data_IF_724270730626
#
_entry.id   IF_724270730626
#
_cell.length_a   1.000
_cell.length_b   1.000
_cell.length_c   1.000
_cell.angle_alpha   90.00
_cell.angle_beta   90.00
_cell.angle_gamma   90.00
#
_symmetry.space_group_name_H-M   'P 1'
#
loop_
_entity.id
_entity.type
_entity.pdbx_description
1 polymer ?
#
# COMPACT_ATOMS: atom_id res chain seq x y z
N UNK A 1 -8.70 -17.83 -11.14
CA UNK A 1 -8.30 -16.81 -9.81
C UNK A 1 -9.81 -16.24 -9.97
N UNK A 2 -10.01 -15.85 -8.82
CA UNK A 2 -10.87 -14.38 -8.57
C UNK A 2 -10.04 -12.97 -8.55
N UNK A 3 -10.44 -11.99 -9.22
CA UNK A 3 -10.02 -10.37 -9.04
C UNK A 3 -11.23 -9.65 -9.35
N UNK A 4 -11.00 -8.46 -8.97
CA UNK A 4 -11.37 -7.03 -8.88
C UNK A 4 -10.76 -6.42 -10.76
N UNK A 5 -11.43 -6.51 -11.56
CA UNK A 5 -11.19 -6.30 -12.86
C UNK A 5 -11.46 -4.92 -13.02
N UNK A 6 -10.79 -4.09 -13.98
CA UNK A 6 -11.10 -2.67 -13.82
C UNK A 6 -11.30 -2.81 -15.89
N UNK A 7 -12.28 -2.07 -16.51
CA UNK A 7 -12.39 -1.98 -17.89
C UNK A 7 -13.02 -1.08 -18.48
N UNK A 8 -12.52 -0.47 -19.29
CA UNK A 8 -13.17 0.65 -20.19
C UNK A 8 -14.07 0.54 -21.06
N UNK A 9 -15.28 1.18 -21.35
CA UNK A 9 -16.49 1.15 -22.14
C UNK A 9 -16.86 2.72 -22.26
N UNK A 10 -17.04 2.95 -23.19
CA UNK A 10 -17.74 4.58 -23.84
C UNK A 10 -16.51 6.00 -22.53
N UNK A 11 -15.80 5.28 -22.41
CA UNK A 11 -14.38 6.27 -21.48
C UNK A 11 -14.89 6.08 -19.96
N UNK A 12 -15.83 4.97 -20.00
CA UNK A 12 -15.99 4.97 -18.33
C UNK A 12 -15.31 3.63 -17.83
N UNK A 13 -14.49 4.48 -16.69
CA UNK A 13 -14.64 2.99 -16.03
C UNK A 13 -15.21 1.69 -15.66
N UNK A 14 -15.05 0.65 -15.77
CA UNK A 14 -16.37 -0.43 -15.17
C UNK A 14 -15.04 -1.31 -14.07
N UNK A 15 -15.88 -1.35 -13.18
CA UNK A 15 -15.23 -2.13 -11.84
C UNK A 15 -15.73 -3.48 -11.92
N UNK A 16 -15.30 -4.78 -11.81
CA UNK A 16 -16.49 -5.96 -11.41
C UNK A 16 -15.15 -7.06 -10.87
N UNK A 17 -15.79 -7.66 -10.17
CA UNK A 17 -15.03 -9.11 -9.55
C UNK A 17 -15.44 -10.15 -10.86
N UNK A 18 -14.12 -10.49 -11.40
CA UNK A 18 -14.19 -11.69 -12.07
C UNK A 18 -13.86 -13.11 -12.23
N UNK A 19 -13.95 -13.77 -12.74
CA UNK A 19 -12.97 -15.18 -12.59
C UNK A 19 -12.51 -15.46 -13.75
N UNK A 20 -11.00 -14.95 -13.82
CA UNK A 20 -9.83 -15.10 -14.89
C UNK A 20 -8.71 -16.55 -14.65
N UNK A 21 -8.72 -16.35 -16.18
CA UNK A 21 -7.40 -17.94 -16.49
C UNK A 21 -6.10 -16.94 -15.65
N UNK A 22 -5.64 -17.90 -14.91
CA UNK A 22 -4.42 -18.12 -15.06
C UNK A 22 -3.41 -17.30 -16.10
N UNK A 23 -3.18 -18.10 -17.01
CA UNK A 23 -2.96 -17.72 -18.60
C UNK A 23 -2.67 -16.28 -18.84
N UNK A 24 -4.00 -15.51 -18.06
CA UNK A 24 -4.09 -13.78 -18.28
C UNK A 24 -2.75 -13.18 -17.40
N UNK A 25 -2.65 -13.74 -16.61
CA UNK A 25 -1.50 -13.20 -15.61
C UNK A 25 -0.59 -12.24 -16.93
N UNK A 26 0.14 -10.59 -16.32
CA UNK A 26 1.28 -10.37 -16.65
C UNK A 26 2.34 -11.13 -17.01
N UNK A 27 3.55 -10.70 -17.90
CA UNK A 27 4.62 -11.00 -17.61
C UNK A 27 5.32 -10.87 -16.22
N UNK A 28 6.42 -12.01 -15.61
CA UNK A 28 6.95 -12.00 -14.39
C UNK A 28 7.37 -13.08 -13.53
N UNK A 29 8.62 -13.35 -13.26
CA UNK A 29 9.42 -14.00 -13.08
C UNK A 29 8.83 -15.16 -11.40
N UNK A 30 7.81 -14.40 -10.60
CA UNK A 30 7.61 -14.55 -9.56
C UNK A 30 6.02 -14.69 -9.65
N UNK A 31 5.19 -15.89 -9.04
CA UNK A 31 3.99 -15.61 -8.98
C UNK A 31 3.48 -15.73 -7.31
N UNK A 32 2.83 -15.33 -6.71
CA UNK A 32 2.03 -15.12 -5.52
C UNK A 32 1.07 -15.42 -5.65
N UNK A 33 0.41 -15.98 -4.33
CA UNK A 33 -0.77 -16.68 -3.93
C UNK A 33 -0.86 -15.39 -2.77
N UNK A 34 -1.63 -14.33 -3.75
CA UNK A 34 -2.28 -13.09 -2.06
C UNK A 34 -2.84 -13.65 -1.16
N UNK A 35 -2.51 -12.95 -0.17
CA UNK A 35 -3.83 -13.45 1.08
C UNK A 35 -4.26 -12.20 2.10
N UNK A 36 -3.38 -10.88 1.28
CA UNK A 36 -3.83 -9.52 1.56
C UNK A 36 -3.44 -8.62 0.92
N UNK A 37 -4.40 -7.80 0.69
CA UNK A 37 -3.88 -6.36 0.25
C UNK A 37 -4.48 -5.20 1.14
N UNK A 38 -3.84 -3.87 0.84
CA UNK A 38 -4.22 -2.90 1.67
C UNK A 38 -4.88 -1.68 0.34
N UNK A 39 -6.25 -0.99 0.74
CA UNK A 39 -6.73 0.10 0.10
C UNK A 39 -6.14 1.38 0.55
N UNK A 40 -5.48 2.07 -1.08
CA UNK A 40 -5.21 2.91 -0.88
C UNK A 40 -6.18 4.55 -1.80
N UNK A 41 -5.68 5.28 -1.45
CA UNK A 41 -6.10 6.54 -2.16
C UNK A 41 -6.49 5.96 -4.15
N UNK A 42 -4.94 5.91 -4.24
CA UNK A 42 -4.55 5.54 -5.79
C UNK A 42 -5.75 4.56 -6.34
N UNK A 43 -6.17 3.67 -5.02
CA UNK A 43 -6.77 2.57 -5.63
C UNK A 43 -8.39 3.01 -5.94
N UNK A 44 -8.79 3.80 -4.94
CA UNK A 44 -10.23 4.58 -4.97
C UNK A 44 -9.96 5.06 -6.43
N UNK A 45 -8.98 5.79 -6.58
CA UNK A 45 -9.30 6.66 -7.85
C UNK A 45 -9.06 5.72 -8.95
N UNK A 46 -8.77 4.79 -9.00
CA UNK A 46 -8.73 3.78 -10.39
C UNK A 46 -9.83 2.90 -10.36
N UNK A 47 -10.91 2.23 -9.19
CA UNK A 47 -11.56 1.97 -9.33
C UNK A 47 -12.82 2.54 -9.87
N UNK A 48 -12.80 4.19 -9.38
CA UNK A 48 -13.84 4.96 -9.70
C UNK A 48 -14.03 5.39 -11.11
N UNK A 49 -12.53 5.50 -11.17
CA UNK A 49 -12.55 6.52 -12.87
C UNK A 49 -12.26 8.17 -12.41
N UNK A 50 -11.94 8.35 -11.38
CA UNK A 50 -12.25 9.61 -11.13
C UNK A 50 -10.80 10.09 -11.29
N UNK A 51 -9.94 9.56 -11.07
CA UNK A 51 -8.25 9.75 -11.92
C UNK A 51 -7.87 9.42 -12.60
N UNK A 52 -6.82 9.92 -13.78
CA UNK A 52 -6.32 9.18 -14.44
C UNK A 52 -4.99 8.01 -14.06
N UNK A 53 -5.41 7.26 -13.41
CA UNK A 53 -4.14 6.38 -12.63
C UNK A 53 -4.14 5.52 -13.32
N UNK A 54 -4.86 4.57 -14.07
CA UNK A 54 -5.06 3.06 -15.34
C UNK A 54 -4.97 3.96 -16.49
N UNK A 55 -3.48 3.59 -17.10
CA UNK A 55 -3.64 3.95 -17.99
C UNK A 55 -3.84 3.07 -19.68
N UNK A 56 -3.39 1.38 -19.16
CA UNK A 56 -3.85 0.80 -20.07
C UNK A 56 -4.93 -0.53 -19.09
N UNK A 57 -6.49 -0.95 -20.36
CA UNK A 57 -7.17 -1.73 -19.84
C UNK A 57 -7.02 -2.87 -20.45
N UNK A 58 -7.57 -3.84 -19.65
CA UNK A 58 -7.51 -4.05 -18.69
C UNK A 58 -6.71 -4.17 -17.37
N UNK A 59 -7.53 -3.69 -16.24
CA UNK A 59 -6.58 -3.68 -15.27
C UNK A 59 -7.01 -4.00 -13.97
N UNK A 60 -5.85 -4.55 -13.00
CA UNK A 60 -6.59 -5.35 -11.96
C UNK A 60 -5.71 -4.17 -11.08
N UNK A 61 -6.67 -3.69 -10.45
CA UNK A 61 -5.95 -2.40 -9.00
C UNK A 61 -5.52 -3.51 -8.18
N UNK A 62 -4.77 -2.30 -6.87
CA UNK A 62 -4.55 -2.92 -6.00
C UNK A 62 -2.47 -2.83 -5.34
N UNK A 63 -2.19 -1.78 -5.18
CA UNK A 63 -1.10 -0.93 -5.19
C UNK A 63 0.04 -1.65 -4.19
N UNK A 64 -0.74 -2.75 -3.45
CA UNK A 64 0.14 -3.35 -2.32
C UNK A 64 -0.30 -5.21 -2.27
N UNK A 65 0.37 -5.90 -1.88
CA UNK A 65 0.06 -7.05 -1.41
C UNK A 65 0.96 -7.91 -0.47
N UNK A 66 0.45 -8.67 -0.08
CA UNK A 66 1.00 -9.92 0.40
C UNK A 66 0.24 -11.41 0.80
N UNK A 67 1.71 -12.07 0.76
CA UNK A 67 0.87 -13.64 0.11
C UNK A 67 2.14 -14.56 0.11
N UNK A 68 1.98 -15.82 -0.45
CA UNK A 68 3.00 -16.89 -0.55
C UNK A 68 3.33 -17.14 -2.00
N UNK A 69 4.91 -16.92 -1.84
CA UNK A 69 5.11 -17.50 -3.41
C UNK A 69 5.09 -18.95 -3.45
N UNK A 70 3.86 -18.89 -4.89
CA UNK A 70 3.61 -20.17 -5.88
C UNK A 70 4.44 -20.85 -6.33
N UNK A 71 5.08 -19.85 -7.43
CA UNK A 71 6.03 -20.28 -8.53
C UNK A 71 7.09 -19.33 -8.04
N UNK A 72 8.64 -19.68 -8.81
CA UNK A 72 9.49 -18.73 -9.15
C UNK A 72 10.54 -19.01 -9.71
N UNK A 73 11.04 -18.55 -10.98
CA UNK A 73 11.95 -18.32 -11.58
C UNK A 73 13.64 -17.78 -11.14
N UNK A 74 13.10 -16.42 -10.00
CA UNK A 74 13.80 -16.24 -9.37
C UNK A 74 15.05 -17.03 -8.06
N UNK A 75 15.91 -17.02 -8.30
CA UNK A 75 16.88 -18.11 -7.41
C UNK A 75 16.62 -17.34 -6.26
N UNK A 76 16.27 -16.43 -5.80
CA UNK A 76 15.97 -15.22 -4.61
C UNK A 76 14.79 -15.87 -3.69
N UNK A 77 13.91 -16.18 -4.33
CA UNK A 77 12.40 -16.82 -3.53
C UNK A 77 12.44 -18.22 -4.57
N UNK A 78 11.54 -18.65 -3.14
CA UNK A 78 11.33 -20.35 -3.49
C UNK A 78 9.38 -20.53 -3.42
N UNK A 79 8.86 -21.52 -3.72
CA UNK A 79 7.79 -21.90 -3.31
C UNK A 79 7.16 -21.64 -2.37
N UNK A 80 6.70 -21.38 -1.42
CA UNK A 80 6.11 -21.40 -0.15
C UNK A 80 6.91 -20.16 0.98
N UNK A 81 7.46 -19.51 0.28
CA UNK A 81 7.78 -18.17 0.93
C UNK A 81 6.98 -17.32 0.78
N UNK A 82 6.51 -16.41 2.39
CA UNK A 82 6.53 -15.35 2.29
C UNK A 82 6.69 -13.97 1.94
N UNK A 83 6.29 -13.33 1.48
CA UNK A 83 6.53 -12.05 0.60
C UNK A 83 5.55 -11.00 0.88
N UNK A 84 5.94 -9.53 0.39
CA UNK A 84 5.31 -8.36 0.26
C UNK A 84 5.70 -7.91 -0.65
N UNK A 85 4.74 -7.42 -1.38
CA UNK A 85 5.01 -5.92 -2.34
C UNK A 85 4.23 -4.76 -2.07
N UNK A 86 5.07 -3.14 -1.95
CA UNK A 86 4.31 -1.87 -2.60
C UNK A 86 4.90 -1.23 -3.53
N UNK A 87 3.94 -0.50 -4.06
CA UNK A 87 4.75 0.17 -5.32
C UNK A 87 5.07 -0.04 -6.42
N UNK A 88 6.08 -0.13 -6.94
CA UNK A 88 6.55 -0.45 -8.36
C UNK A 88 5.94 -0.50 -9.77
N UNK A 89 4.70 0.79 -9.33
CA UNK A 89 3.56 0.58 -10.56
C UNK A 89 2.52 -0.46 -10.39
N UNK A 90 2.54 -0.80 -9.42
CA UNK A 90 1.75 -2.51 -9.60
C UNK A 90 -0.15 -1.38 -9.06
N UNK A 91 -0.59 -2.08 -9.64
CA UNK A 91 -2.25 -1.72 -9.76
C UNK A 91 -2.66 -0.29 -10.76
N UNK A 92 -1.47 -0.12 -11.18
CA UNK A 92 -1.52 0.85 -12.03
C UNK A 92 -0.94 0.81 -13.71
N UNK A 93 0.50 0.69 -13.53
CA UNK A 93 0.97 -0.07 -14.93
C UNK A 93 0.94 -1.75 -15.02
N UNK A 94 0.83 -2.54 -14.11
CA UNK A 94 0.73 -3.91 -13.72
C UNK A 94 -0.09 -4.05 -13.08
N UNK A 95 -0.60 -5.21 -13.29
CA UNK A 95 -1.86 -5.83 -12.56
C UNK A 95 -1.58 -5.80 -11.16
N UNK A 96 -2.40 -5.61 -10.36
CA UNK A 96 -1.69 -5.48 -8.28
C UNK A 96 -2.56 -6.46 -7.73
N UNK A 97 -3.00 -6.19 -6.52
CA UNK A 97 -2.78 -7.22 -5.36
C UNK A 97 -4.37 -7.57 -4.57
N UNK A 98 -5.49 -6.49 -5.77
CA UNK A 98 -6.89 -6.89 -5.67
C UNK A 98 -7.43 -8.24 -6.45
N UNK A 99 -6.53 -9.06 -6.26
CA UNK A 99 -6.93 -10.41 -6.61
C UNK A 99 -6.47 -11.75 -5.89
N UNK A 100 -6.72 -12.99 -6.51
CA UNK A 100 -6.19 -13.91 -5.36
C UNK A 100 -4.53 -14.58 -5.97
N UNK A 101 -4.21 -14.34 -6.96
CA UNK A 101 -2.68 -14.00 -7.56
C UNK A 101 -2.47 -12.64 -7.89
N UNK A 102 -1.21 -12.61 -7.76
CA UNK A 102 -0.56 -11.55 -8.76
C UNK A 102 0.72 -12.57 -9.35
N UNK A 103 1.47 -11.85 -10.45
CA UNK A 103 2.50 -12.29 -11.32
C UNK A 103 3.38 -10.96 -11.33
N UNK A 104 4.95 -10.91 -10.77
CA UNK A 104 5.34 -9.99 -10.87
C UNK A 104 6.95 -9.97 -10.93
N UNK A 105 8.04 -9.23 -11.04
CA UNK A 105 9.06 -9.22 -10.88
C UNK A 105 10.06 -9.74 -9.88
N UNK A 106 10.48 -10.23 -9.24
CA UNK A 106 11.36 -11.24 -8.26
C UNK A 106 11.92 -9.30 -7.65
N UNK A 107 12.69 -8.72 -8.21
CA UNK A 107 13.03 -7.48 -7.94
C UNK A 107 12.20 -6.26 -7.18
N UNK A 108 10.76 -6.56 -7.62
CA UNK A 108 9.59 -5.87 -6.90
C UNK A 108 9.53 -6.40 -5.31
N UNK A 109 9.54 -7.49 -4.95
CA UNK A 109 9.12 -8.40 -3.92
C UNK A 109 10.06 -8.13 -2.66
N UNK A 110 9.59 -8.41 -1.47
CA UNK A 110 10.32 -8.15 -0.16
C UNK A 110 10.28 -9.36 0.61
N UNK A 111 10.82 -10.23 1.36
CA UNK A 111 11.01 -11.26 1.40
C UNK A 111 9.92 -10.67 2.73
N UNK A 112 9.05 -11.85 3.71
CA UNK A 112 8.35 -11.28 4.74
C UNK A 112 9.88 -10.77 5.75
N UNK A 113 9.69 -9.63 6.38
CA UNK A 113 10.35 -9.63 7.69
C UNK A 113 9.79 -10.47 9.21
N UNK A 114 10.88 -11.32 10.23
CA UNK A 114 10.83 -11.65 10.94
C UNK A 114 9.47 -10.86 11.65
N UNK A 115 8.58 -11.39 12.41
CA UNK A 115 7.71 -11.27 13.44
C UNK A 115 6.25 -10.18 12.58
N UNK A 116 6.50 -10.14 11.54
CA UNK A 116 5.23 -9.81 10.52
C UNK A 116 4.54 -10.93 9.70
N UNK A 117 3.45 -10.91 9.46
CA UNK A 117 2.64 -11.35 8.95
C UNK A 117 1.88 -10.75 7.56
N UNK A 118 1.55 -11.72 6.58
CA UNK A 118 1.12 -10.54 5.86
C UNK A 118 -0.10 -9.65 5.78
N UNK A 119 -1.09 -10.14 7.09
CA UNK A 119 -2.27 -9.00 7.20
C UNK A 119 -1.53 -7.85 8.26
N UNK A 120 -0.29 -7.96 9.11
CA UNK A 120 0.08 -6.71 9.03
C UNK A 120 0.95 -6.43 8.23
N UNK A 121 1.39 -6.47 8.02
CA UNK A 121 2.38 -5.77 6.76
C UNK A 121 1.58 -5.12 5.91
N UNK A 122 0.21 -5.75 5.35
CA UNK A 122 -0.66 -4.88 4.71
C UNK A 122 -1.85 -4.19 5.62
N UNK A 123 -1.76 -4.07 6.76
CA UNK A 123 -2.09 -3.00 7.99
C UNK A 123 -0.66 -1.64 7.50
N UNK A 124 0.17 -1.97 7.68
CA UNK A 124 1.29 -1.17 7.45
C UNK A 124 0.92 -0.67 5.87
N UNK A 125 0.94 -1.42 4.93
CA UNK A 125 1.10 -0.77 3.39
C UNK A 125 1.99 0.27 3.09
N UNK A 126 1.86 0.62 1.98
CA UNK A 126 2.32 1.82 1.01
C UNK A 126 1.86 3.39 2.35
N UNK A 127 0.70 3.29 2.85
CA UNK A 127 0.93 4.70 3.95
C UNK A 127 2.24 4.39 5.18
N UNK A 128 2.10 3.45 6.04
CA UNK A 128 3.60 3.31 6.76
C UNK A 128 4.00 3.47 6.39
N UNK A 129 4.91 2.47 5.22
CA UNK A 129 5.81 2.89 4.38
C UNK A 129 6.27 3.89 4.23
N UNK A 130 5.14 4.81 3.51
CA UNK A 130 5.71 6.31 3.34
C UNK A 130 5.78 7.54 4.92
N UNK A 131 5.53 6.95 5.83
CA UNK A 131 5.03 7.84 6.95
C UNK A 131 6.30 7.22 8.14
N UNK A 132 6.68 6.20 7.65
CA UNK A 132 8.08 5.65 7.74
C UNK A 132 9.35 6.54 7.07
N UNK A 133 9.27 6.70 6.15
CA UNK A 133 10.12 7.10 5.06
C UNK A 133 10.28 9.04 5.34
N UNK A 134 9.14 9.33 5.59
CA UNK A 134 8.80 10.81 6.27
C UNK A 134 9.77 11.18 7.72
N UNK A 135 9.38 10.40 8.73
CA UNK A 135 9.74 10.53 10.03
C UNK A 135 11.59 10.40 9.36
N UNK A 136 12.11 9.23 9.16
CA UNK A 136 13.71 9.06 8.65
C UNK A 136 14.21 10.05 8.10
N UNK A 137 13.41 10.87 6.93
CA UNK A 137 14.18 12.31 6.46
C UNK A 137 13.84 13.49 7.77
N UNK A 138 13.37 13.88 8.39
CA UNK A 138 13.39 14.18 9.68
C UNK A 138 14.63 14.47 10.56
N UNK A 139 14.74 12.96 10.73
CA UNK A 139 15.67 12.36 11.55
C UNK A 139 17.24 12.57 11.30
N UNK A 140 17.47 12.03 9.71
CA UNK A 140 18.15 12.87 8.72
C UNK A 140 18.61 13.96 8.81
N UNK A 141 17.87 15.25 8.53
CA UNK A 141 17.96 16.32 8.86
C UNK A 141 17.92 16.81 10.46
N UNK A 142 18.21 16.21 11.09
CA UNK A 142 18.86 16.54 12.64
C UNK A 142 17.28 17.03 13.64
N UNK A 143 16.54 16.70 12.95
CA UNK A 143 15.25 17.07 14.06
C UNK A 143 15.39 15.82 14.81
N UNK A 144 15.16 16.66 15.94
CA UNK A 144 14.87 15.81 17.60
C UNK A 144 13.97 16.22 18.09
N UNK A 145 13.31 15.30 18.63
CA UNK A 145 12.13 15.55 19.71
C UNK A 145 11.89 16.86 20.87
N UNK A 146 13.27 17.11 21.57
CA UNK A 146 13.79 19.14 22.07
C UNK A 146 13.56 19.81 20.99
N UNK A 147 13.22 19.89 19.82
CA UNK A 147 13.80 20.61 19.27
C UNK A 147 12.10 21.95 18.69
N UNK A 148 11.02 21.03 19.33
CA UNK A 148 9.97 21.48 19.31
C UNK A 148 9.04 20.72 18.40
N UNK A 149 8.09 21.22 17.98
CA UNK A 149 6.02 20.57 17.62
C UNK A 149 6.64 20.43 16.44
N UNK A 150 6.62 18.95 15.73
CA UNK A 150 6.32 18.57 14.42
C UNK A 150 5.24 18.91 14.13
N UNK A 151 4.69 19.06 12.88
CA UNK A 151 3.54 19.94 11.90
C UNK A 151 2.94 18.25 11.22
N UNK A 152 2.15 17.65 11.22
CA UNK A 152 1.51 17.00 10.33
C UNK A 152 0.44 17.51 9.52
N UNK A 153 0.30 17.53 8.52
CA UNK A 153 -0.41 17.58 7.79
C UNK A 153 -1.90 16.70 6.53
N UNK A 154 -2.97 17.04 6.52
CA UNK A 154 -4.14 15.93 6.47
C UNK A 154 -3.31 14.33 7.22
N UNK A 155 -3.27 14.73 8.21
CA UNK A 155 -2.92 14.09 9.53
C UNK A 155 -4.20 13.04 9.53
N UNK A 156 -5.57 12.82 9.32
CA UNK A 156 -6.52 12.04 9.12
C UNK A 156 -6.59 10.86 8.12
N UNK A 157 -5.45 11.49 7.07
CA UNK A 157 -5.28 10.20 6.30
C UNK A 157 -4.32 9.17 6.39
N UNK A 158 -4.28 7.95 5.36
CA UNK A 158 -3.49 6.59 5.81
C UNK A 158 -1.80 7.29 6.18
N UNK A 159 -1.50 7.95 5.54
CA UNK A 159 -0.09 8.71 5.35
C UNK A 159 0.15 9.00 7.12
N UNK A 160 -0.64 10.38 7.19
CA UNK A 160 -0.47 11.53 8.10
C UNK A 160 -0.77 10.79 9.66
N UNK A 161 -2.14 9.77 9.71
CA UNK A 161 -2.18 9.01 10.66
C UNK A 161 -1.16 8.05 11.46
N UNK A 162 -0.34 7.51 10.42
CA UNK A 162 0.82 6.64 10.96
C UNK A 162 1.50 7.74 10.81
N UNK A 163 1.97 9.09 10.38
CA UNK A 163 3.21 9.68 10.91
C UNK A 163 2.58 10.13 12.05
N UNK A 164 1.60 10.64 12.46
CA UNK A 164 1.04 11.17 13.93
C UNK A 164 1.48 9.95 15.17
N UNK A 165 1.14 8.52 14.94
CA UNK A 165 1.31 7.49 15.81
C UNK A 165 3.15 7.42 15.93
N UNK A 166 3.65 7.41 14.47
CA UNK A 166 5.28 6.81 14.67
C UNK A 166 5.99 7.85 15.81
N UNK A 167 5.87 9.22 15.29
CA UNK A 167 6.58 10.57 15.81
C UNK A 167 5.88 10.48 17.29
N UNK A 168 4.37 10.49 17.89
CA UNK A 168 4.34 10.26 19.52
C UNK A 168 5.05 9.14 20.05
N UNK A 169 4.86 8.24 19.23
CA UNK A 169 6.02 6.76 19.99
C UNK A 169 7.36 6.84 19.96
N UNK A 170 8.13 8.12 18.83
CA UNK A 170 9.59 8.14 18.68
C UNK A 170 9.53 9.84 19.86
N UNK A 171 8.72 10.15 20.36
CA UNK A 171 8.65 11.11 21.44
C UNK A 171 8.38 12.88 21.01
N UNK A 172 8.44 12.66 20.16
CA UNK A 172 7.64 14.19 19.10
C UNK A 172 6.75 14.39 19.88
N UNK A 173 7.08 16.12 19.82
CA UNK A 173 5.57 16.37 20.20
C UNK A 173 4.74 16.76 18.44
N UNK A 174 3.10 16.46 18.79
CA UNK A 174 2.78 15.92 17.26
C UNK A 174 1.68 16.92 16.78
N UNK A 175 1.56 17.71 16.56
CA UNK A 175 0.56 18.88 15.45
C UNK A 175 0.02 18.14 14.85
N UNK A 176 -1.43 18.22 14.70
CA UNK A 176 -2.66 17.25 13.68
C UNK A 176 -2.98 18.43 13.17
N UNK A 177 -3.04 18.60 11.86
CA UNK A 177 -4.02 19.44 10.99
C UNK A 177 -4.95 18.37 10.15
N UNK A 178 -5.98 18.84 11.13
CA UNK A 178 -6.91 17.89 9.58
C UNK A 178 -8.21 19.14 9.14
N UNK A 179 -9.06 19.30 8.57
CA UNK A 179 -10.18 19.39 8.07
C UNK A 179 -11.65 18.97 8.68
N UNK A 180 -11.60 18.44 9.33
CA UNK A 180 -12.72 17.42 9.45
C UNK A 180 -12.97 17.26 11.20
N UNK A 181 -14.00 17.98 11.81
CA UNK A 181 -13.56 18.03 13.12
C UNK A 181 -13.70 16.44 13.81
N UNK A 182 -14.49 15.93 13.16
CA UNK A 182 -15.04 14.31 13.56
C UNK A 182 -13.45 13.14 14.00
N UNK A 183 -12.97 13.81 13.22
CA UNK A 183 -11.23 12.82 13.15
C UNK A 183 -10.11 13.53 14.14
N UNK A 184 -10.65 14.74 15.16
CA UNK A 184 -9.91 15.15 16.12
C UNK A 184 -9.51 14.49 17.25
N UNK A 185 -10.87 13.77 18.02
CA UNK A 185 -10.80 12.46 18.80
C UNK A 185 -9.37 11.19 18.69
N UNK A 186 -10.09 10.84 17.43
CA UNK A 186 -8.82 9.67 16.51
C UNK A 186 -7.57 10.69 16.48
N UNK A 187 -7.16 11.48 16.61
CA UNK A 187 -5.93 11.57 16.09
C UNK A 187 -5.04 11.76 17.46
N UNK A 188 -6.27 12.59 18.50
CA UNK A 188 -5.25 12.53 20.03
C UNK A 188 -5.59 11.36 20.15
N UNK A 189 -5.88 10.44 20.17
CA UNK A 189 -5.84 8.68 20.52
C UNK A 189 -4.47 8.43 19.93
N UNK A 190 -3.82 8.93 18.89
CA UNK A 190 -2.75 8.56 18.33
C UNK A 190 -1.73 9.08 18.72
N UNK A 191 -1.90 10.43 19.48
CA UNK A 191 -0.99 11.00 20.10
C UNK A 191 -0.90 12.40 19.96
N UNK A 192 -1.53 12.68 19.46
CA UNK A 192 -1.90 14.10 18.92
C UNK A 192 -1.65 15.09 19.37
N UNK A 193 -0.73 16.51 20.02
CA UNK A 193 -0.79 17.23 20.90
C UNK A 193 -1.65 18.23 21.33
N UNK A 194 -1.82 18.11 19.78
CA UNK A 194 -3.23 19.70 19.48
C UNK A 194 -3.52 18.94 17.54
#
# INVERSE_FOLDING_TARGET
>A
MQALLLEQQDGKTLASVQTLDESRLPEGDVTVDVHWSSLNYKDALAITGKGKIIRNFPMIPGIDFAGTVRTSEDPRFHAGQEVLLTGWGVGENHWGGLAEQARVKGDWLVAMPQGLDARKAMIIGTAGFTAMLCVMALEDAGVRPQDGEVVVTGASGGVGSTAVALLHKLGYQVVAVSGRESTHEYLKSLGASR
#
